data_IF_238738651011
#
_entry.id   IF_238738651011
#
_cell.length_a   1.000
_cell.length_b   1.000
_cell.length_c   1.000
_cell.angle_alpha   90.00
_cell.angle_beta   90.00
_cell.angle_gamma   90.00
#
_symmetry.space_group_name_H-M   'P 1'
#
loop_
_entity.id
_entity.type
_entity.pdbx_description
1 polymer ?
#
# COMPACT_ATOMS: atom_id res chain seq x y z
N UNK A 1 85.37 -19.35 -24.74
CA UNK A 1 84.68 -19.41 -23.69
C UNK A 1 83.29 -18.28 -24.37
N UNK A 2 82.31 -19.23 -24.91
CA UNK A 2 81.34 -18.50 -25.30
C UNK A 2 80.55 -17.87 -24.05
N UNK A 3 79.65 -16.35 -24.32
CA UNK A 3 79.41 -15.43 -23.43
C UNK A 3 77.57 -16.09 -23.93
N UNK A 4 76.38 -16.30 -23.48
CA UNK A 4 75.89 -16.48 -23.76
C UNK A 4 75.19 -14.99 -23.72
N UNK A 5 74.48 -14.58 -24.10
CA UNK A 5 73.51 -13.51 -24.15
C UNK A 5 72.23 -13.44 -23.36
N UNK A 6 72.17 -13.44 -22.37
CA UNK A 6 70.95 -13.58 -21.58
C UNK A 6 69.55 -12.53 -22.55
N UNK A 7 68.60 -13.29 -22.86
CA UNK A 7 67.59 -12.71 -23.46
C UNK A 7 66.63 -12.17 -22.38
N UNK A 8 66.07 -10.50 -22.31
CA UNK A 8 65.31 -10.17 -21.30
C UNK A 8 63.66 -10.88 -22.11
N UNK A 9 63.06 -11.25 -20.75
CA UNK A 9 61.90 -11.78 -21.18
C UNK A 9 61.00 -10.09 -21.84
N UNK A 10 60.77 -10.12 -22.41
CA UNK A 10 59.26 -8.92 -21.98
C UNK A 10 58.63 -9.24 -20.95
N UNK A 11 58.02 -7.55 -20.29
CA UNK A 11 57.46 -7.72 -19.01
C UNK A 11 55.71 -7.80 -19.78
N UNK A 12 54.67 -8.82 -18.90
CA UNK A 12 53.28 -8.99 -19.50
C UNK A 12 53.26 -7.27 -19.32
N UNK A 13 52.71 -7.11 -20.54
CA UNK A 13 51.28 -5.56 -20.68
C UNK A 13 50.25 -6.46 -20.46
N UNK A 14 49.61 -5.75 -19.40
CA UNK A 14 48.45 -5.96 -18.98
C UNK A 14 47.35 -5.50 -19.99
N UNK A 15 47.01 -5.36 -21.41
CA UNK A 15 46.02 -4.81 -22.09
C UNK A 15 44.94 -3.80 -21.65
N UNK A 16 45.51 -2.66 -21.47
CA UNK A 16 44.21 -1.82 -20.81
C UNK A 16 43.01 -1.74 -22.04
N UNK A 17 42.96 -1.70 -22.84
CA UNK A 17 41.45 -2.30 -23.64
C UNK A 17 40.63 -3.30 -23.11
N UNK A 18 41.45 -4.44 -22.89
CA UNK A 18 40.38 -5.18 -21.75
C UNK A 18 40.09 -4.78 -20.61
N UNK A 19 40.66 -4.40 -19.90
CA UNK A 19 39.94 -3.93 -18.66
C UNK A 19 39.00 -2.95 -19.35
N UNK A 20 39.39 -1.97 -19.59
CA UNK A 20 38.26 -0.96 -20.07
C UNK A 20 37.32 -1.29 -20.26
N UNK A 21 36.81 -2.44 -21.47
CA UNK A 21 36.27 -3.11 -21.92
C UNK A 21 35.27 -3.74 -20.48
N UNK A 22 35.73 -4.59 -19.84
CA UNK A 22 35.13 -4.83 -18.67
C UNK A 22 34.43 -4.52 -17.60
N UNK A 23 35.46 -2.97 -17.38
CA UNK A 23 34.70 -1.49 -16.42
C UNK A 23 33.27 -1.23 -17.25
N UNK A 24 33.54 -1.19 -18.41
CA UNK A 24 32.24 -0.53 -19.41
C UNK A 24 30.97 -1.40 -19.33
N UNK A 25 31.68 -2.84 -18.89
CA UNK A 25 30.43 -3.79 -18.92
C UNK A 25 30.03 -3.76 -17.69
N UNK A 26 30.88 -4.03 -16.53
CA UNK A 26 30.26 -4.25 -15.64
C UNK A 26 29.60 -2.76 -15.19
N UNK A 27 29.81 -1.30 -15.38
CA UNK A 27 29.03 -0.15 -15.35
C UNK A 27 27.78 -0.33 -16.10
N UNK A 28 27.58 -0.73 -17.18
CA UNK A 28 26.39 -1.28 -17.86
C UNK A 28 25.64 -2.27 -16.99
N UNK A 29 25.78 -3.31 -16.56
CA UNK A 29 25.27 -4.30 -15.35
C UNK A 29 24.18 -3.66 -14.92
N UNK A 30 25.02 -2.75 -13.59
CA UNK A 30 25.13 -2.09 -12.22
C UNK A 30 23.96 -0.70 -13.14
N UNK A 31 24.08 -0.52 -14.20
CA UNK A 31 23.18 0.42 -14.60
C UNK A 31 21.43 -0.37 -14.62
N UNK A 32 22.10 -1.31 -15.75
CA UNK A 32 20.15 -2.21 -16.02
C UNK A 32 20.23 -3.11 -14.79
N UNK A 33 20.33 -3.82 -13.59
CA UNK A 33 20.41 -3.99 -12.33
C UNK A 33 20.00 -2.98 -11.83
N UNK A 34 20.07 -2.07 -10.96
CA UNK A 34 19.48 -1.14 -10.51
C UNK A 34 18.07 -0.75 -10.78
N UNK A 35 16.76 -2.06 -10.33
CA UNK A 35 15.81 -1.76 -10.44
C UNK A 35 15.39 -0.80 -9.38
N UNK A 36 14.66 0.41 -10.06
CA UNK A 36 14.42 1.62 -9.21
C UNK A 36 12.89 0.71 -8.45
N UNK A 37 13.01 -0.18 -7.56
CA UNK A 37 11.96 -0.56 -6.62
C UNK A 37 10.49 0.86 -6.17
N UNK A 38 9.92 0.85 -7.70
CA UNK A 38 8.63 1.79 -7.56
C UNK A 38 7.75 0.88 -6.59
N UNK A 39 7.42 1.20 -5.18
CA UNK A 39 6.12 0.51 -4.48
C UNK A 39 4.80 0.88 -5.24
N UNK A 40 4.91 0.47 -6.05
CA UNK A 40 3.03 0.47 -6.52
C UNK A 40 2.33 -0.27 -6.23
N UNK A 41 2.08 -0.30 -4.80
CA UNK A 41 1.05 -1.43 -4.18
C UNK A 41 0.57 0.11 -3.39
N UNK A 42 -0.30 -0.64 -2.95
CA UNK A 42 -1.15 0.06 -1.78
C UNK A 42 -0.73 -0.13 -0.62
N UNK A 43 0.05 0.35 0.34
CA UNK A 43 0.77 1.04 1.40
C UNK A 43 -0.49 0.36 2.31
N UNK A 44 -0.27 -0.86 3.09
CA UNK A 44 -1.11 -1.45 4.37
C UNK A 44 -0.26 -1.64 5.15
N UNK A 45 -0.22 -0.57 6.80
CA UNK A 45 0.34 -1.05 7.88
C UNK A 45 -0.48 -2.33 8.57
N UNK A 46 -0.11 -3.47 8.23
CA UNK A 46 -0.30 -4.41 9.31
C UNK A 46 -0.04 -4.55 10.51
N UNK A 47 -1.29 -4.58 11.52
CA UNK A 47 -0.71 -4.62 12.69
C UNK A 47 -0.04 -5.61 13.15
N UNK A 48 0.84 -5.51 14.25
CA UNK A 48 2.18 -6.51 15.00
C UNK A 48 0.69 -7.63 15.62
N UNK A 49 1.48 -9.07 15.04
CA UNK A 49 1.01 -10.00 15.39
C UNK A 49 0.58 -9.96 17.62
N UNK A 50 -0.05 -9.75 17.76
CA UNK A 50 0.16 -9.77 19.30
C UNK A 50 -0.91 -11.05 19.91
N UNK A 51 -0.06 -12.28 20.14
CA UNK A 51 -0.88 -13.78 20.63
C UNK A 51 -1.80 -13.66 21.47
N UNK A 52 -2.28 -13.02 22.21
CA UNK A 52 -3.52 -13.06 22.98
C UNK A 52 -3.84 -11.51 23.43
N UNK A 53 -4.65 -11.27 22.13
CA UNK A 53 -5.26 -10.20 22.22
C UNK A 53 -7.20 -10.98 22.24
N UNK A 54 -7.46 -10.85 23.81
CA UNK A 54 -8.49 -10.92 23.57
C UNK A 54 -9.67 -10.14 22.47
N UNK A 55 -10.43 -11.08 21.62
CA UNK A 55 -11.62 -10.60 20.46
C UNK A 55 -12.69 -9.64 21.29
N UNK A 56 -12.27 -8.43 21.03
CA UNK A 56 -13.29 -7.65 21.63
C UNK A 56 -14.42 -7.60 20.73
N UNK A 57 -15.44 -8.16 20.71
CA UNK A 57 -16.85 -7.95 19.25
C UNK A 57 -16.53 -6.48 18.72
N UNK A 58 -16.75 -6.62 17.72
CA UNK A 58 -16.81 -5.00 16.98
C UNK A 58 -18.10 -5.02 16.74
N UNK A 59 -18.49 -3.80 17.14
CA UNK A 59 -20.20 -3.99 17.11
C UNK A 59 -20.55 -3.72 16.32
N UNK A 60 -21.64 -3.98 15.36
CA UNK A 60 -22.33 -3.79 14.38
C UNK A 60 -22.58 -2.56 13.68
N UNK A 61 -22.65 -1.20 14.42
CA UNK A 61 -22.43 0.15 13.98
C UNK A 61 -21.45 0.45 13.80
N UNK A 62 -19.90 0.00 14.58
CA UNK A 62 -18.85 0.49 13.79
C UNK A 62 -18.18 -0.30 12.71
N UNK A 63 -18.51 -1.55 12.00
CA UNK A 63 -18.21 -2.02 11.37
C UNK A 63 -18.87 -2.14 9.94
N UNK A 64 -18.00 -1.83 8.78
CA UNK A 64 -18.74 -1.39 7.50
C UNK A 64 -18.24 -3.08 6.98
N UNK A 65 -19.11 -3.67 7.00
CA UNK A 65 -19.00 -5.36 5.93
C UNK A 65 -18.79 -4.69 4.61
N UNK A 66 -17.84 -4.94 3.47
CA UNK A 66 -17.80 -5.19 2.23
C UNK A 66 -17.41 -6.35 1.71
N UNK A 67 -18.63 -7.28 1.37
CA UNK A 67 -18.16 -8.10 0.88
C UNK A 67 -18.27 -8.54 -0.69
N UNK A 68 -16.82 -8.86 -1.55
CA UNK A 68 -16.85 -8.79 -2.61
C UNK A 68 -17.03 -10.54 -3.44
N UNK A 69 -18.33 -10.62 -4.05
CA UNK A 69 -18.55 -11.96 -4.86
C UNK A 69 -17.57 -12.03 -6.23
N UNK A 70 -17.69 -13.27 -6.66
CA UNK A 70 -16.58 -13.58 -8.10
C UNK A 70 -16.92 -12.57 -8.96
N UNK A 71 -18.37 -12.38 -9.32
CA UNK A 71 -19.20 -11.65 -10.32
C UNK A 71 -18.42 -9.94 -10.67
N UNK A 72 -18.38 -9.42 -9.04
CA UNK A 72 -17.46 -8.19 -9.04
C UNK A 72 -18.83 -7.53 -8.02
N UNK A 73 -20.07 -7.81 -7.69
CA UNK A 73 -20.80 -7.16 -7.27
C UNK A 73 -20.62 -7.20 -5.57
N UNK A 74 -20.50 -5.98 -5.16
CA UNK A 74 -20.20 -5.27 -3.43
C UNK A 74 -21.65 -5.64 -2.69
N UNK A 75 -21.27 -6.04 -1.65
CA UNK A 75 -22.00 -6.00 -0.72
C UNK A 75 -21.69 -5.28 0.66
N UNK A 76 -22.46 -4.20 0.38
CA UNK A 76 -22.06 -3.19 1.76
C UNK A 76 -23.21 -3.01 2.94
N UNK A 77 -22.95 -3.88 4.03
CA UNK A 77 -23.76 -3.79 5.10
C UNK A 77 -24.73 -4.34 4.42
N UNK A 78 -25.28 -5.23 3.68
CA UNK A 78 -26.42 -6.14 2.86
C UNK A 78 -26.80 -5.09 1.45
N UNK A 79 -26.70 -4.24 1.29
CA UNK A 79 -26.97 -3.34 0.09
C UNK A 79 -25.82 -3.67 -0.98
N UNK A 80 -26.44 -4.29 -2.06
CA UNK A 80 -25.92 -4.63 -3.58
C UNK A 80 -25.52 -3.06 -3.89
N UNK A 81 -23.80 -3.07 -4.37
CA UNK A 81 -23.63 -1.38 -5.10
C UNK A 81 -22.48 -2.38 -5.70
N UNK A 82 -21.53 -1.36 -6.81
CA UNK A 82 -20.93 -1.34 -7.97
C UNK A 82 -19.48 -0.96 -6.97
N UNK A 83 -18.94 -1.90 -7.54
CA UNK A 83 -17.28 -0.79 -7.02
C UNK A 83 -17.21 0.14 -7.01
N UNK A 84 -17.03 1.27 -8.13
CA UNK A 84 -17.14 2.55 -7.69
C UNK A 84 -17.54 4.01 -6.99
N UNK A 85 -19.28 2.89 -6.34
CA UNK A 85 -20.22 3.35 -5.43
C UNK A 85 -19.33 3.38 -4.30
N UNK A 86 -18.38 2.35 -3.77
CA UNK A 86 -17.82 2.39 -2.68
C UNK A 86 -17.64 3.26 -1.56
N UNK A 87 -16.61 4.41 -2.62
CA UNK A 87 -16.31 5.25 -1.86
C UNK A 87 -17.17 6.72 -0.73
N UNK A 88 -18.55 6.67 -2.45
CA UNK A 88 -19.69 7.55 -2.39
C UNK A 88 -20.26 7.12 -0.93
N UNK A 89 -20.49 5.79 -0.66
CA UNK A 89 -21.74 5.16 -0.08
C UNK A 89 -20.54 5.06 1.89
N UNK A 90 -19.49 4.83 1.75
CA UNK A 90 -18.73 5.15 3.08
C UNK A 90 -18.03 6.87 3.54
N UNK A 91 -18.32 7.62 2.95
CA UNK A 91 -18.04 8.95 3.24
C UNK A 91 -18.49 9.45 3.97
N UNK A 92 -20.10 9.39 3.92
CA UNK A 92 -21.08 9.53 5.14
C UNK A 92 -21.05 9.20 6.53
N UNK A 93 -20.86 7.61 6.99
CA UNK A 93 -20.51 6.93 7.05
C UNK A 93 -18.81 7.21 8.37
N UNK A 94 -17.89 7.61 7.80
CA UNK A 94 -16.94 7.96 7.87
C UNK A 94 -16.72 9.34 8.58
N UNK A 95 -17.61 10.46 7.89
CA UNK A 95 -17.73 11.66 8.32
C UNK A 95 -18.84 11.52 9.98
N UNK A 96 -19.52 10.76 9.89
CA UNK A 96 -20.39 10.80 10.94
C UNK A 96 -19.78 10.15 12.20
N UNK A 97 -18.34 9.51 12.46
CA UNK A 97 -17.77 8.74 13.10
C UNK A 97 -16.34 9.54 13.85
N UNK A 98 -15.93 10.63 12.67
CA UNK A 98 -14.75 11.68 13.15
C UNK A 98 -14.66 12.20 14.45
N UNK A 99 -15.62 12.01 14.81
CA UNK A 99 -16.17 13.04 16.77
C UNK A 99 -16.02 11.97 17.48
N UNK A 100 -16.11 10.91 17.14
CA UNK A 100 -16.17 9.47 18.45
C UNK A 100 -14.70 9.44 18.47
N UNK A 101 -14.69 8.74 20.10
CA UNK A 101 -13.25 8.07 20.57
C UNK A 101 -12.49 7.27 19.88
N UNK A 102 -11.25 6.44 19.79
CA UNK A 102 -10.81 5.54 18.75
C UNK A 102 -11.77 4.33 18.80
N UNK A 103 -11.74 3.94 19.97
CA UNK A 103 -12.50 2.68 20.69
C UNK A 103 -14.07 2.82 19.47
N UNK A 104 -14.60 3.76 19.43
CA UNK A 104 -16.09 3.72 18.32
C UNK A 104 -15.35 4.13 16.93
N UNK A 105 -14.40 4.40 16.06
CA UNK A 105 -14.72 4.89 14.71
C UNK A 105 -14.88 3.77 14.03
N UNK A 106 -14.99 4.03 12.77
CA UNK A 106 -15.29 3.29 11.76
C UNK A 106 -13.97 1.97 11.30
N UNK A 107 -14.48 0.41 11.59
CA UNK A 107 -13.35 0.19 10.92
C UNK A 107 -14.07 -0.64 9.63
N UNK A 108 -13.78 -0.99 8.57
CA UNK A 108 -13.97 -1.62 7.18
C UNK A 108 -13.31 -2.95 7.20
N UNK A 109 -14.06 -4.02 7.00
CA UNK A 109 -14.10 -4.94 6.70
C UNK A 109 -14.13 -5.70 5.51
N UNK A 110 -13.23 -6.13 5.20
CA UNK A 110 -13.40 -6.46 3.87
C UNK A 110 -12.98 -7.88 3.68
N UNK A 111 -13.91 -8.62 2.86
CA UNK A 111 -13.85 -9.98 2.73
C UNK A 111 -14.40 -10.19 1.20
N UNK A 112 -13.53 -11.26 0.69
CA UNK A 112 -13.83 -11.49 -0.74
C UNK A 112 -13.84 -13.24 -0.83
N UNK A 113 -14.98 -13.47 -1.89
CA UNK A 113 -14.54 -15.11 -2.61
C UNK A 113 -12.97 -15.15 -2.79
N UNK A 114 -13.39 -16.78 -2.52
CA UNK A 114 -11.68 -17.58 -3.18
C UNK A 114 -11.72 -17.30 -4.78
N UNK A 115 -12.88 -17.27 -5.12
CA UNK A 115 -12.35 -16.95 -6.93
C UNK A 115 -13.05 -15.66 -7.07
N UNK A 116 -12.85 -14.58 -6.67
CA UNK A 116 -12.50 -13.09 -6.82
C UNK A 116 -11.36 -12.92 -7.92
N UNK A 117 -12.16 -12.24 -8.89
CA UNK A 117 -10.62 -11.61 -9.53
C UNK A 117 -9.64 -10.41 -8.82
N UNK A 118 -8.25 -10.82 -8.61
CA UNK A 118 -7.31 -9.46 -7.63
C UNK A 118 -7.63 -8.24 -8.31
N UNK A 119 -7.93 -8.00 -9.43
CA UNK A 119 -7.69 -6.74 -10.31
C UNK A 119 -9.08 -6.42 -9.20
N UNK A 120 -10.39 -6.93 -8.83
CA UNK A 120 -11.93 -6.30 -8.36
C UNK A 120 -11.51 -6.27 -6.81
N UNK A 121 -10.37 -7.16 -6.74
CA UNK A 121 -9.91 -6.70 -5.04
C UNK A 121 -9.51 -5.46 -4.93
N UNK A 122 -8.13 -5.28 -5.80
CA UNK A 122 -7.51 -3.76 -5.57
C UNK A 122 -8.64 -2.76 -5.59
N UNK A 123 -9.03 -2.58 -7.02
CA UNK A 123 -10.22 -1.88 -6.99
C UNK A 123 -11.08 -1.48 -5.75
N UNK A 124 -11.78 -2.68 -4.91
CA UNK A 124 -12.54 -2.48 -4.05
C UNK A 124 -11.14 -1.88 -3.04
N UNK A 125 -10.37 -1.95 -2.54
CA UNK A 125 -9.63 -1.39 -1.66
C UNK A 125 -9.25 0.41 -2.06
N UNK A 126 -8.83 0.10 -3.09
CA UNK A 126 -8.68 1.40 -3.96
C UNK A 126 -9.93 2.67 -3.88
N UNK A 127 -10.67 1.90 -3.59
CA UNK A 127 -12.29 2.95 -3.67
C UNK A 127 -12.52 3.43 -2.06
N UNK A 128 -12.03 2.44 -1.33
CA UNK A 128 -12.20 2.38 0.37
C UNK A 128 -11.20 3.34 0.45
N UNK A 129 -9.50 3.26 -0.14
CA UNK A 129 -8.81 4.52 0.38
C UNK A 129 -9.25 5.95 0.14
N UNK A 130 -9.81 5.85 -1.31
CA UNK A 130 -10.51 6.70 -2.05
C UNK A 130 -11.23 7.75 -0.81
N UNK A 131 -12.08 7.11 -0.13
CA UNK A 131 -13.23 7.06 0.44
C UNK A 131 -12.51 8.13 1.57
N UNK A 132 -11.54 7.76 2.07
CA UNK A 132 -11.02 8.29 3.60
C UNK A 132 -10.00 8.88 2.85
N UNK A 133 -9.51 9.08 1.85
CA UNK A 133 -8.69 10.12 1.26
C UNK A 133 -9.37 11.17 1.10
N UNK A 134 -10.53 11.43 0.51
CA UNK A 134 -11.31 12.53 0.61
C UNK A 134 -12.25 13.47 1.42
N UNK A 135 -12.29 12.38 2.82
CA UNK A 135 -12.74 12.61 3.99
C UNK A 135 -11.45 13.59 4.54
N UNK A 136 -10.37 13.30 4.79
CA UNK A 136 -9.27 13.65 5.16
C UNK A 136 -8.97 14.89 4.69
N UNK A 137 -9.05 15.08 2.98
CA UNK A 137 -9.07 16.13 2.00
C UNK A 137 -10.29 17.42 2.76
N UNK A 138 -10.86 16.71 2.75
CA UNK A 138 -12.68 17.74 3.05
C UNK A 138 -12.05 18.31 4.51
N UNK A 139 -11.38 17.27 5.64
CA UNK A 139 -10.73 17.82 7.14
C UNK A 139 -9.88 18.61 7.01
N UNK A 140 -9.00 18.57 6.09
CA UNK A 140 -8.01 19.24 6.49
C UNK A 140 -8.39 20.67 5.71
N UNK A 141 -8.89 20.44 4.52
CA UNK A 141 -9.76 22.16 4.22
C UNK A 141 -10.50 22.92 5.18
N UNK A 142 -11.59 22.20 5.54
CA UNK A 142 -12.56 23.00 6.30
C UNK A 142 -11.52 23.21 8.61
N UNK A 143 -10.51 22.87 8.40
CA UNK A 143 -9.73 23.06 9.34
C UNK A 143 -8.60 23.88 9.55
N UNK A 144 -7.48 23.61 8.53
CA UNK A 144 -6.62 24.05 8.15
C UNK A 144 -6.89 24.95 7.42
N UNK A 145 -7.51 24.81 6.04
CA UNK A 145 -7.43 25.79 4.93
C UNK A 145 -6.83 25.39 3.82
N UNK A 146 -6.03 24.16 4.03
CA UNK A 146 -5.48 23.33 3.02
C UNK A 146 -5.66 22.06 2.62
N UNK A 147 -5.12 22.01 1.35
CA UNK A 147 -5.61 20.35 0.90
C UNK A 147 -4.58 19.70 1.50
N UNK A 148 -4.96 18.26 1.57
CA UNK A 148 -4.17 17.21 2.13
C UNK A 148 -2.71 16.96 1.83
N UNK A 149 -2.60 17.26 0.42
CA UNK A 149 -1.22 17.21 -0.55
C UNK A 149 -0.11 18.03 -0.07
N UNK A 150 -0.65 19.11 0.30
CA UNK A 150 -0.06 20.51 1.09
C UNK A 150 0.15 20.31 2.30
N UNK A 151 0.03 19.61 2.87
CA UNK A 151 0.16 19.35 4.33
C UNK A 151 1.43 18.07 4.74
N UNK A 152 2.50 18.74 5.18
CA UNK A 152 3.34 17.68 5.46
C UNK A 152 3.51 17.00 6.78
N UNK A 153 4.14 15.83 6.03
CA UNK A 153 3.30 13.91 6.57
C UNK A 153 4.04 14.25 8.00
N UNK A 154 4.91 15.04 8.71
CA UNK A 154 5.46 15.07 9.95
C UNK A 154 4.79 16.12 10.87
N UNK A 155 4.27 17.06 10.14
CA UNK A 155 3.47 18.45 10.62
C UNK A 155 2.54 18.01 11.89
N UNK A 156 2.38 18.36 12.67
CA UNK A 156 1.05 18.44 13.64
C UNK A 156 -0.51 18.23 13.28
N UNK A 157 -0.71 19.27 11.99
CA UNK A 157 -1.57 18.86 11.26
C UNK A 157 -2.08 17.84 10.81
N UNK A 158 -0.82 16.82 9.86
CA UNK A 158 -1.03 15.53 9.86
C UNK A 158 -1.28 14.28 11.13
N UNK A 159 -0.97 14.74 11.73
CA UNK A 159 -0.81 13.79 13.34
C UNK A 159 -2.62 13.90 13.71
N UNK A 160 -3.30 14.92 13.71
CA UNK A 160 -4.51 15.24 14.34
C UNK A 160 -5.34 14.41 13.42
N UNK A 161 -5.14 14.60 12.13
CA UNK A 161 -5.88 14.83 10.91
C UNK A 161 -5.73 12.35 10.80
N UNK A 162 -4.68 11.87 10.78
CA UNK A 162 -4.34 10.50 11.38
C UNK A 162 -4.94 10.16 11.96
N UNK A 163 -4.83 10.85 13.60
CA UNK A 163 -6.17 10.60 14.51
C UNK A 163 -7.08 10.47 14.58
N UNK A 164 -7.73 11.68 13.86
CA UNK A 164 -8.98 12.04 14.16
C UNK A 164 -9.82 10.80 12.71
N UNK A 165 -9.36 10.50 11.56
CA UNK A 165 -9.27 9.78 10.40
C UNK A 165 -8.66 8.97 10.34
N UNK A 166 -8.74 7.65 11.45
CA UNK A 166 -7.77 6.34 11.23
C UNK A 166 -8.15 5.71 9.87
N UNK A 167 -7.28 4.94 8.93
CA UNK A 167 -7.56 4.33 8.14
C UNK A 167 -7.40 2.47 8.94
N UNK A 168 -8.70 2.62 9.60
CA UNK A 168 -9.03 1.28 9.46
C UNK A 168 -9.96 0.39 8.88
N UNK A 169 -8.71 -0.56 8.00
CA UNK A 169 -9.21 -1.56 7.22
C UNK A 169 -8.83 -2.89 7.77
N UNK A 170 -9.47 -4.00 7.80
CA UNK A 170 -8.96 -5.21 8.50
C UNK A 170 -9.90 -6.26 7.21
N UNK A 171 -8.71 -6.95 6.69
CA UNK A 171 -8.55 -8.18 5.95
C UNK A 171 -9.23 -9.30 6.12
N UNK A 172 -10.09 -9.93 5.84
CA UNK A 172 -10.91 -11.14 6.10
C UNK A 172 -10.21 -12.26 5.17
N UNK A 173 -9.81 -13.51 5.88
CA UNK A 173 -9.57 -14.55 4.96
C UNK A 173 -10.63 -14.92 3.51
N UNK A 174 -10.14 -15.36 2.72
CA UNK A 174 -11.20 -15.28 1.66
C UNK A 174 -11.89 -16.79 1.56
N UNK A 175 -13.12 -17.07 2.11
CA UNK A 175 -13.98 -17.81 2.21
C UNK A 175 -14.73 -17.98 0.97
N UNK A 176 -15.68 -19.19 0.77
CA UNK A 176 -16.29 -19.83 0.08
C UNK A 176 -17.80 -19.46 0.03
N UNK A 177 -18.24 -18.21 -0.59
CA UNK A 177 -20.09 -17.41 0.01
C UNK A 177 -20.41 -19.01 -0.87
N UNK A 178 -21.20 -19.70 0.24
CA UNK A 178 -22.30 -20.39 -0.10
C UNK A 178 -23.51 -19.54 -0.90
N UNK A 179 -23.44 -20.06 -1.84
CA UNK A 179 -25.26 -19.73 -2.09
C UNK A 179 -26.24 -19.83 -2.09
#
# INVERSE_FOLDING_TARGET
MVKLKKRKRPEPEIPTSSMSDISFLLLLFFLVSTVIDVDTGIGIVLPEFVENQETVPISKERLAAVLVNENGDVLLNNEVIAVPQIAKTLKPRIISKIELPANKKLVVSVKTDRKTNYNLYIQTLDQIKEAYTEVKDEYARNKFGKRLIDIDEKSPEMEEIKTKIPYSVSIAEPEAIKK
#
